data_IF_399841140747
#
_entry.id   IF_399841140747
#
_cell.length_a   1.000
_cell.length_b   1.000
_cell.length_c   1.000
_cell.angle_alpha   90.00
_cell.angle_beta   90.00
_cell.angle_gamma   90.00
#
_symmetry.space_group_name_H-M   'P 1'
#
loop_
_entity.id
_entity.type
_entity.pdbx_description
1 polymer ?
#
# COMPACT_ATOMS: atom_id res chain seq x y z
N UNK A 1 12.85 3.93 -32.46
CA UNK A 1 12.29 5.21 -32.74
C UNK A 1 10.95 5.78 -32.35
N UNK A 2 10.18 4.85 -31.67
CA UNK A 2 8.64 4.80 -31.67
C UNK A 2 8.37 5.94 -30.30
N UNK A 3 8.99 5.97 -29.24
CA UNK A 3 8.30 6.12 -28.33
C UNK A 3 7.84 8.15 -28.14
N UNK A 4 9.00 8.84 -29.05
CA UNK A 4 9.02 10.20 -29.02
C UNK A 4 7.48 10.99 -29.90
N UNK A 5 7.53 9.54 -30.62
CA UNK A 5 5.96 10.23 -31.65
C UNK A 5 4.81 10.23 -30.62
N UNK A 6 4.72 9.15 -29.49
CA UNK A 6 3.25 9.60 -28.45
C UNK A 6 3.61 10.43 -27.50
N UNK A 7 5.08 10.72 -27.28
CA UNK A 7 5.01 11.86 -26.19
C UNK A 7 4.84 13.32 -26.51
N UNK A 8 5.40 13.16 -27.84
CA UNK A 8 5.84 15.02 -28.01
C UNK A 8 4.52 15.36 -29.21
N UNK A 9 3.69 14.44 -29.97
CA UNK A 9 2.53 14.55 -30.73
C UNK A 9 1.23 15.63 -29.77
N UNK A 10 1.13 16.61 -30.17
CA UNK A 10 0.17 17.25 -29.56
C UNK A 10 -1.40 16.99 -29.63
N UNK A 11 -1.28 15.67 -30.87
CA UNK A 11 -2.63 15.19 -30.81
C UNK A 11 -2.87 14.13 -29.63
N UNK A 12 -2.22 14.07 -28.92
CA UNK A 12 -2.39 12.76 -28.06
C UNK A 12 -2.40 13.35 -27.06
N UNK A 13 -3.44 12.88 -26.55
CA UNK A 13 -4.11 13.29 -25.34
C UNK A 13 -3.24 13.09 -23.76
N UNK A 14 -3.10 13.74 -22.83
CA UNK A 14 -2.34 14.38 -21.80
C UNK A 14 -2.22 13.09 -21.12
N UNK A 15 -3.42 12.72 -20.98
CA UNK A 15 -3.35 11.42 -19.80
C UNK A 15 -2.99 9.96 -20.45
N UNK A 16 -3.22 10.05 -21.48
CA UNK A 16 -2.39 8.79 -22.72
C UNK A 16 -0.73 8.93 -22.79
N UNK A 17 -0.67 10.25 -22.32
CA UNK A 17 1.12 11.13 -22.29
C UNK A 17 1.79 10.27 -20.91
N UNK A 18 0.57 10.51 -20.05
CA UNK A 18 0.95 10.51 -18.13
C UNK A 18 1.27 8.94 -18.33
N UNK A 19 -0.06 8.31 -18.98
CA UNK A 19 -0.02 6.79 -18.66
C UNK A 19 1.09 6.20 -19.22
N UNK A 20 1.82 6.42 -20.56
CA UNK A 20 3.15 5.99 -21.10
C UNK A 20 4.60 6.43 -20.25
N UNK A 21 4.60 7.61 -19.55
CA UNK A 21 5.42 8.22 -18.95
C UNK A 21 5.42 7.10 -17.59
N UNK A 22 4.31 7.25 -17.14
CA UNK A 22 4.09 6.17 -15.95
C UNK A 22 4.63 5.14 -16.22
N UNK A 23 4.49 3.71 -17.16
CA UNK A 23 4.82 2.57 -17.46
C UNK A 23 6.13 2.28 -18.16
N UNK A 24 6.55 3.30 -18.90
CA UNK A 24 7.81 3.09 -19.64
C UNK A 24 9.40 4.18 -19.67
N UNK A 25 8.49 5.35 -19.68
CA UNK A 25 9.78 6.00 -19.41
C UNK A 25 9.95 6.15 -17.77
N UNK A 26 9.61 5.97 -16.65
CA UNK A 26 10.06 6.26 -15.35
C UNK A 26 10.68 5.16 -14.66
N UNK A 27 10.22 3.97 -15.01
CA UNK A 27 10.63 2.42 -14.53
C UNK A 27 12.39 2.59 -15.36
N UNK A 28 12.46 3.02 -16.62
CA UNK A 28 13.59 3.05 -17.15
C UNK A 28 14.70 3.97 -16.78
N UNK A 29 14.06 5.09 -16.57
CA UNK A 29 15.09 6.35 -15.59
C UNK A 29 15.44 5.92 -14.72
N UNK A 30 14.88 4.93 -13.71
CA UNK A 30 14.97 4.62 -12.10
C UNK A 30 15.58 2.96 -12.33
N UNK A 31 15.80 2.43 -13.17
CA UNK A 31 16.27 1.49 -13.53
C UNK A 31 17.65 1.72 -12.50
N UNK A 32 18.00 0.59 -11.40
CA UNK A 32 19.49 0.65 -11.03
C UNK A 32 18.99 1.61 -9.74
N UNK A 33 18.22 2.10 -9.01
CA UNK A 33 18.19 3.23 -8.32
C UNK A 33 18.01 2.87 -7.01
N UNK A 34 17.58 1.47 -6.97
CA UNK A 34 17.39 0.68 -5.84
C UNK A 34 18.59 0.29 -5.19
N UNK A 35 19.68 0.07 -6.38
CA UNK A 35 21.29 -0.76 -5.74
C UNK A 35 22.03 0.28 -5.26
N UNK A 36 22.33 1.32 -5.47
CA UNK A 36 23.57 2.15 -5.24
C UNK A 36 22.86 3.75 -4.47
N UNK A 37 24.30 4.16 -4.32
CA UNK A 37 24.58 4.69 -3.08
C UNK A 37 23.67 6.54 -4.00
N UNK A 38 22.89 6.93 -4.13
CA UNK A 38 22.36 8.03 -5.16
C UNK A 38 23.31 9.04 -4.62
N UNK A 39 23.96 10.08 -5.08
CA UNK A 39 24.01 11.30 -4.24
C UNK A 39 22.92 12.56 -5.03
N UNK A 40 23.58 13.61 -4.64
CA UNK A 40 22.33 15.31 -4.90
C UNK A 40 22.65 15.47 -6.49
N UNK A 41 23.66 15.34 -7.15
CA UNK A 41 24.09 15.25 -8.27
C UNK A 41 23.36 14.87 -9.13
N UNK A 42 23.08 12.99 -8.73
CA UNK A 42 22.19 12.32 -9.57
C UNK A 42 20.38 12.62 -9.43
N UNK A 43 20.48 12.91 -8.06
CA UNK A 43 19.16 13.77 -8.17
C UNK A 43 18.25 14.22 -8.73
N UNK A 44 19.49 15.36 -8.76
CA UNK A 44 19.40 17.05 -9.80
C UNK A 44 19.27 16.55 -11.45
N UNK A 45 20.51 15.70 -11.72
CA UNK A 45 20.49 15.28 -13.23
C UNK A 45 18.62 14.42 -13.30
N UNK A 46 18.40 13.73 -12.67
CA UNK A 46 17.69 13.11 -12.93
C UNK A 46 16.25 13.88 -13.11
N UNK A 47 15.91 14.24 -11.86
CA UNK A 47 14.96 15.63 -12.00
C UNK A 47 14.94 16.74 -13.32
N UNK A 48 16.58 16.94 -13.69
CA UNK A 48 16.41 18.08 -14.59
C UNK A 48 15.95 16.98 -15.69
N UNK A 49 16.22 16.20 -16.39
CA UNK A 49 15.69 14.86 -17.10
C UNK A 49 14.64 14.83 -17.43
N UNK A 50 13.89 14.59 -16.18
CA UNK A 50 12.19 14.56 -15.87
C UNK A 50 11.96 15.69 -16.70
N UNK A 51 12.13 16.97 -15.80
CA UNK A 51 11.62 18.04 -16.11
C UNK A 51 11.65 18.59 -17.59
N UNK A 52 12.30 18.10 -18.28
CA UNK A 52 12.65 18.52 -20.22
C UNK A 52 11.90 17.94 -20.63
N UNK A 53 11.39 16.26 -20.02
CA UNK A 53 10.61 15.78 -20.47
C UNK A 53 9.23 15.80 -20.25
N UNK A 54 8.99 16.28 -19.27
CA UNK A 54 7.08 16.50 -19.01
C UNK A 54 7.12 18.28 -19.66
N UNK A 55 8.28 18.87 -19.91
CA UNK A 55 7.78 20.22 -20.83
C UNK A 55 8.03 19.94 -21.80
N UNK A 56 8.42 19.05 -22.78
CA UNK A 56 8.11 18.49 -24.29
C UNK A 56 7.01 18.00 -24.33
N UNK A 57 6.26 16.89 -23.68
CA UNK A 57 5.28 16.58 -23.35
C UNK A 57 3.90 17.18 -23.51
N UNK A 58 4.26 18.36 -22.92
CA UNK A 58 3.06 19.40 -22.83
C UNK A 58 3.14 20.41 -23.59
N UNK A 59 4.53 20.40 -24.58
CA UNK A 59 4.76 21.70 -25.80
C UNK A 59 5.44 22.69 -24.99
N UNK A 60 5.84 22.53 -24.20
CA UNK A 60 6.01 24.08 -23.27
C UNK A 60 7.42 23.81 -23.23
N UNK A 61 8.60 25.09 -23.33
CA UNK A 61 9.75 25.69 -23.23
C UNK A 61 10.06 26.26 -22.13
N UNK A 62 11.68 26.84 -21.47
CA UNK A 62 11.89 27.43 -20.41
C UNK A 62 11.12 28.85 -21.27
N UNK A 63 10.99 29.57 -22.25
CA UNK A 63 10.57 30.72 -22.23
C UNK A 63 9.77 30.97 -21.66
N UNK A 64 8.55 30.03 -21.50
CA UNK A 64 6.97 30.10 -20.79
C UNK A 64 6.60 30.96 -19.70
N UNK A 65 8.04 30.30 -18.91
CA UNK A 65 7.81 30.42 -17.38
C UNK A 65 7.54 30.21 -16.87
N UNK A 66 6.51 29.14 -17.27
CA UNK A 66 5.60 28.27 -16.38
C UNK A 66 6.64 27.49 -15.42
N UNK A 67 6.03 27.56 -13.94
CA UNK A 67 6.61 27.04 -12.74
C UNK A 67 6.65 25.13 -12.81
N UNK A 68 7.60 24.12 -13.07
CA UNK A 68 7.89 23.35 -12.66
C UNK A 68 6.61 22.07 -11.98
N UNK A 69 6.11 22.84 -10.87
CA UNK A 69 4.91 22.54 -10.03
C UNK A 69 3.45 22.51 -10.64
N UNK A 70 3.21 23.08 -11.46
CA UNK A 70 2.38 23.53 -12.71
C UNK A 70 1.96 22.28 -13.77
N UNK A 71 3.24 22.49 -14.46
CA UNK A 71 3.57 21.34 -15.47
C UNK A 71 3.53 19.92 -14.84
N UNK A 72 3.88 19.41 -13.84
CA UNK A 72 3.41 18.15 -13.17
C UNK A 72 2.07 18.08 -12.35
N UNK A 73 1.54 19.16 -12.42
CA UNK A 73 0.11 19.26 -11.77
C UNK A 73 -0.66 18.94 -12.82
N UNK A 74 -0.81 19.20 -14.50
CA UNK A 74 -0.95 19.25 -15.69
C UNK A 74 -1.10 17.94 -16.39
N UNK A 75 0.28 17.07 -16.23
CA UNK A 75 0.60 15.85 -16.45
C UNK A 75 0.31 14.59 -15.35
N UNK A 76 -0.27 15.79 -14.16
CA UNK A 76 -0.91 14.47 -13.10
C UNK A 76 0.54 13.72 -12.70
N UNK A 77 1.67 13.73 -12.71
CA UNK A 77 2.96 13.38 -12.03
C UNK A 77 3.82 13.50 -10.95
N UNK A 78 3.91 12.92 -10.15
CA UNK A 78 4.64 12.78 -8.39
C UNK A 78 6.33 13.01 -9.08
N UNK A 79 7.15 13.77 -8.46
CA UNK A 79 8.42 14.07 -8.68
C UNK A 79 9.24 12.95 -8.64
N UNK A 80 10.18 12.69 -9.91
CA UNK A 80 11.06 11.38 -9.69
C UNK A 80 11.86 11.14 -8.73
N UNK A 81 12.53 12.05 -8.31
CA UNK A 81 12.86 11.81 -6.80
C UNK A 81 12.09 11.34 -5.56
N UNK A 82 10.96 11.53 -5.36
CA UNK A 82 10.14 11.32 -4.46
C UNK A 82 9.98 9.38 -4.98
N UNK A 83 9.56 9.37 -6.31
CA UNK A 83 9.75 8.08 -6.52
C UNK A 83 10.54 6.94 -6.58
N UNK A 84 11.71 7.53 -6.57
CA UNK A 84 13.64 7.46 -6.58
C UNK A 84 13.27 6.49 -4.55
N UNK A 85 13.05 7.93 -4.03
CA UNK A 85 13.28 7.54 -2.49
C UNK A 85 12.10 5.64 -2.61
N UNK A 86 10.98 6.11 -3.04
CA UNK A 86 9.83 5.35 -2.99
C UNK A 86 9.99 3.80 -3.21
N UNK A 87 11.19 3.34 -4.37
CA UNK A 87 11.58 2.53 -4.94
C UNK A 87 12.79 2.02 -4.40
N UNK A 88 13.66 2.77 -3.68
CA UNK A 88 14.58 2.17 -2.59
C UNK A 88 14.15 1.50 -1.20
N UNK A 89 13.22 2.36 -0.90
CA UNK A 89 12.52 1.66 0.04
C UNK A 89 11.07 1.11 0.03
N UNK A 90 10.67 0.54 -0.83
CA UNK A 90 9.96 -0.79 -1.27
C UNK A 90 10.95 -1.73 -1.32
N UNK A 91 12.03 -1.69 -1.98
CA UNK A 91 13.17 -2.97 -2.54
C UNK A 91 14.01 -3.12 -0.98
N UNK A 92 14.43 -2.24 -0.22
CA UNK A 92 14.76 -2.69 1.06
C UNK A 92 13.89 -3.05 2.07
N UNK A 93 12.77 -3.15 1.83
CA UNK A 93 11.01 -3.61 2.47
C UNK A 93 11.14 -5.02 2.12
N UNK A 94 11.50 -5.53 0.71
CA UNK A 94 11.52 -6.52 0.22
C UNK A 94 12.80 -7.57 0.84
N UNK A 95 13.85 -6.58 1.00
CA UNK A 95 14.90 -7.34 1.27
C UNK A 95 14.76 -7.73 3.04
N UNK A 96 13.97 -6.63 4.10
CA UNK A 96 13.58 -7.27 4.94
C UNK A 96 12.60 -7.92 5.44
N UNK A 97 11.74 -8.57 4.30
CA UNK A 97 10.63 -9.62 4.27
C UNK A 97 11.71 -10.75 3.99
N UNK A 98 12.65 -11.16 3.27
CA UNK A 98 13.32 -12.29 2.81
C UNK A 98 13.75 -12.87 4.58
N UNK A 99 13.62 -14.77 4.59
CA UNK A 99 14.76 -15.20 5.49
C UNK A 99 16.15 -14.41 5.46
N UNK A 100 16.53 -14.47 6.75
CA UNK A 100 17.92 -14.48 7.43
C UNK A 100 19.02 -14.95 6.40
N UNK A 101 18.54 -16.34 5.97
CA UNK A 101 19.53 -17.34 5.43
C UNK A 101 19.39 -17.05 3.78
N UNK A 102 18.54 -16.07 3.36
CA UNK A 102 18.78 -15.56 1.91
C UNK A 102 19.97 -14.94 1.54
N UNK A 103 20.64 -14.99 0.87
CA UNK A 103 21.65 -14.28 0.35
C UNK A 103 22.12 -12.83 0.03
N UNK A 104 20.82 -12.35 -0.10
CA UNK A 104 21.16 -11.04 -0.27
C UNK A 104 20.46 -10.17 1.20
N UNK A 105 20.19 -10.70 2.52
CA UNK A 105 19.84 -10.20 3.40
C UNK A 105 21.16 -10.35 4.28
N UNK A 106 21.52 -11.92 4.09
CA UNK A 106 23.29 -12.20 4.76
C UNK A 106 23.56 -11.36 4.16
N UNK A 107 23.93 -10.63 3.00
CA UNK A 107 24.97 -9.67 2.26
C UNK A 107 24.54 -8.39 3.36
N UNK A 108 23.00 -7.74 2.90
CA UNK A 108 22.86 -6.45 3.83
C UNK A 108 23.50 -6.43 5.28
N UNK A 109 22.84 -7.38 5.81
CA UNK A 109 23.12 -7.83 7.32
C UNK A 109 24.81 -7.90 7.27
N UNK A 110 25.40 -7.96 6.55
CA UNK A 110 27.46 -8.02 6.99
C UNK A 110 27.61 -7.05 7.28
N UNK A 111 28.30 -7.15 8.58
CA UNK A 111 29.29 -6.11 9.41
C UNK A 111 30.23 -5.94 8.48
N UNK A 112 30.42 -4.28 7.90
CA UNK A 112 31.84 -3.71 7.32
C UNK A 112 32.82 -3.77 8.25
N UNK A 113 33.90 -4.74 8.24
CA UNK A 113 35.06 -4.53 9.07
C UNK A 113 35.59 -2.90 9.03
N UNK A 114 35.65 -2.54 9.88
CA UNK A 114 36.37 -1.03 9.99
C UNK A 114 37.82 -1.27 9.39
N UNK A 115 37.57 -0.81 8.31
CA UNK A 115 38.98 -0.49 7.48
C UNK A 115 39.23 0.83 6.66
N UNK A 116 40.35 1.25 7.12
CA UNK A 116 40.53 2.67 6.39
C UNK A 116 40.28 2.41 5.45
N UNK A 117 39.51 3.98 5.01
CA UNK A 117 38.50 4.28 3.48
C UNK A 117 40.07 5.02 2.77
N UNK A 118 39.88 3.90 1.79
CA UNK A 118 41.06 4.49 0.77
C UNK A 118 40.57 5.03 -0.53
N UNK A 119 42.10 6.47 -0.80
CA UNK A 119 41.63 7.11 -2.05
C UNK A 119 40.49 6.51 -2.74
N UNK A 120 39.80 7.43 -3.66
CA UNK A 120 38.78 6.95 -4.77
C UNK A 120 37.09 6.13 -4.20
N UNK A 121 37.16 5.70 -2.77
CA UNK A 121 36.06 4.83 -2.50
C UNK A 121 34.42 6.16 -2.22
N UNK A 122 33.78 5.51 -2.48
CA UNK A 122 32.01 6.16 -2.21
C UNK A 122 32.32 6.73 -0.98
N UNK A 123 32.11 8.03 -0.66
CA UNK A 123 31.90 8.22 0.79
C UNK A 123 30.44 7.85 1.44
N UNK A 124 29.59 7.84 0.45
CA UNK A 124 28.27 7.16 0.76
C UNK A 124 27.96 5.85 0.68
N UNK A 125 26.93 5.23 1.60
CA UNK A 125 26.74 3.97 1.38
C UNK A 125 25.47 3.57 1.14
N UNK A 126 24.70 2.78 0.58
CA UNK A 126 23.52 2.47 0.16
C UNK A 126 22.56 2.27 2.25
N UNK A 127 23.18 2.07 3.11
CA UNK A 127 22.47 1.91 4.36
C UNK A 127 22.52 3.15 4.92
N UNK A 128 23.68 4.44 4.51
CA UNK A 128 23.31 5.78 5.27
C UNK A 128 22.21 6.58 4.32
N UNK A 129 22.29 6.32 3.27
CA UNK A 129 21.14 6.59 2.04
C UNK A 129 19.44 6.44 2.81
N UNK A 130 19.69 4.72 2.85
CA UNK A 130 18.15 4.39 3.82
C UNK A 130 18.34 5.00 5.36
N UNK A 131 19.09 5.23 5.95
CA UNK A 131 19.02 5.76 6.88
C UNK A 131 18.39 7.25 6.93
N UNK A 132 18.61 8.36 5.83
CA UNK A 132 18.11 9.39 5.64
C UNK A 132 17.14 9.34 4.99
N UNK A 133 16.67 7.93 4.06
CA UNK A 133 15.24 8.18 3.40
C UNK A 133 14.31 7.75 4.70
N UNK A 134 14.54 6.78 5.47
CA UNK A 134 13.21 6.44 6.52
C UNK A 134 13.55 8.06 6.98
N UNK A 135 14.69 9.00 7.66
CA UNK A 135 14.24 9.85 8.49
C UNK A 135 13.48 10.75 7.77
N UNK A 136 13.30 11.04 6.52
CA UNK A 136 12.84 12.16 5.28
C UNK A 136 11.47 12.05 5.37
N UNK A 137 10.93 10.62 5.74
CA UNK A 137 9.64 10.09 5.28
C UNK A 137 8.89 9.86 6.76
N UNK A 138 9.61 10.07 7.94
CA UNK A 138 9.59 10.13 9.08
C UNK A 138 8.55 7.96 9.47
N UNK A 139 9.79 7.57 8.91
CA UNK A 139 9.51 6.30 9.10
C UNK A 139 10.53 5.16 10.26
N UNK A 140 10.05 4.68 10.59
CA UNK A 140 11.07 3.93 11.47
C UNK A 140 11.38 2.49 10.75
N UNK A 141 12.50 1.36 10.86
CA UNK A 141 12.67 -0.12 10.09
C UNK A 141 11.78 -0.48 10.68
N UNK A 142 11.02 -0.37 11.53
CA UNK A 142 9.52 -1.67 12.03
C UNK A 142 9.06 -1.18 11.48
N UNK A 143 8.46 -0.18 11.08
CA UNK A 143 7.33 0.29 9.59
C UNK A 143 7.02 -0.33 8.62
N UNK A 144 8.82 -0.85 8.09
CA UNK A 144 9.22 -0.60 6.67
C UNK A 144 8.71 -2.11 6.66
N UNK A 145 8.37 -4.07 7.43
CA UNK A 145 7.97 -4.91 7.61
C UNK A 145 6.64 -4.85 7.52
N UNK A 146 5.30 -3.90 7.59
CA UNK A 146 4.26 -3.09 7.54
C UNK A 146 3.48 -2.68 6.27
N UNK A 147 2.63 -3.23 6.06
CA UNK A 147 1.79 -1.87 5.49
C UNK A 147 2.35 -2.34 3.96
N UNK A 148 1.26 -3.28 3.22
CA UNK A 148 1.29 -3.09 1.98
C UNK A 148 0.01 -2.32 1.77
N UNK A 149 -0.54 -2.19 2.76
CA UNK A 149 -1.98 -0.66 2.44
C UNK A 149 -1.69 0.47 2.59
N UNK A 150 -0.87 1.12 3.50
CA UNK A 150 -0.59 2.61 3.78
C UNK A 150 -0.35 3.24 2.46
N UNK A 151 -0.17 2.98 1.46
CA UNK A 151 -0.16 3.64 -0.07
C UNK A 151 -0.24 3.26 -0.88
N UNK A 152 -2.52 2.42 -1.16
CA UNK A 152 -2.47 2.10 -1.81
C UNK A 152 -3.60 3.26 -2.32
N UNK A 153 -3.00 3.97 -3.74
CA UNK A 153 -3.82 4.78 -4.45
C UNK A 153 -4.63 4.52 -5.96
N UNK A 154 -5.49 4.84 -6.35
CA UNK A 154 -6.29 4.60 -7.51
C UNK A 154 -5.35 4.09 -8.79
N UNK A 155 -4.40 4.56 -8.82
CA UNK A 155 -2.61 4.85 -9.47
C UNK A 155 -2.57 3.10 -9.73
N UNK A 156 -2.67 2.20 -8.61
CA UNK A 156 -1.84 0.71 -8.20
C UNK A 156 -2.81 -0.02 -8.78
N UNK A 157 -3.98 0.76 -9.21
CA UNK A 157 -4.71 -0.62 -10.11
C UNK A 157 -4.50 -0.59 -11.92
N UNK A 158 -3.69 -2.35 -11.79
CA UNK A 158 -3.54 -2.69 -12.79
C UNK A 158 -4.25 -2.98 -13.93
N UNK A 159 -5.53 -3.52 -13.31
CA UNK A 159 -6.84 -3.95 -14.66
C UNK A 159 -8.07 -3.99 -13.91
N UNK A 160 -8.76 -3.36 -14.29
CA UNK A 160 -10.05 -3.98 -14.15
C UNK A 160 -11.22 -4.98 -15.30
N UNK A 161 -11.48 -5.78 -14.32
CA UNK A 161 -11.99 -7.27 -15.04
C UNK A 161 -13.77 -7.29 -14.60
N UNK A 162 -14.73 -7.38 -15.79
CA UNK A 162 -16.54 -7.50 -15.50
C UNK A 162 -15.89 -8.81 -15.60
N UNK A 163 -16.61 -9.56 -13.76
CA UNK A 163 -17.01 -11.12 -14.02
C UNK A 163 -17.57 -11.46 -14.42
N UNK A 164 -17.65 -12.73 -14.89
CA UNK A 164 -18.35 -13.99 -15.23
C UNK A 164 -19.56 -13.99 -14.44
N UNK A 165 -20.52 -14.57 -14.77
CA UNK A 165 -21.79 -14.80 -14.02
C UNK A 165 -21.43 -15.92 -13.31
N UNK A 166 -20.64 -17.04 -13.73
CA UNK A 166 -20.23 -18.44 -12.55
C UNK A 166 -19.36 -17.54 -11.57
N UNK A 167 -18.31 -16.83 -12.03
CA UNK A 167 -17.22 -16.24 -10.41
C UNK A 167 -18.07 -15.36 -10.06
N UNK A 168 -19.16 -14.98 -10.14
CA UNK A 168 -20.05 -13.77 -9.65
C UNK A 168 -20.87 -15.02 -8.01
N UNK A 169 -21.05 -16.07 -9.13
CA UNK A 169 -21.52 -16.77 -7.69
C UNK A 169 -20.73 -17.19 -7.10
N UNK A 170 -19.77 -17.21 -7.03
CA UNK A 170 -18.61 -17.82 -6.08
C UNK A 170 -18.08 -17.07 -5.11
N UNK A 171 -17.91 -16.01 -5.50
CA UNK A 171 -17.52 -14.60 -4.83
C UNK A 171 -18.91 -14.45 -4.03
N UNK A 172 -20.10 -14.42 -3.84
CA UNK A 172 -21.17 -14.38 -3.40
C UNK A 172 -21.27 -15.51 -2.19
N UNK A 173 -20.93 -16.19 -2.69
CA UNK A 173 -21.08 -17.94 -2.07
C UNK A 173 -19.92 -17.83 -1.00
N UNK A 174 -19.24 -17.15 -1.40
CA UNK A 174 -17.65 -17.41 -0.53
C UNK A 174 -17.54 -16.58 0.81
N UNK A 175 -18.02 -15.05 0.45
CA UNK A 175 -18.91 -14.13 1.16
C UNK A 175 -19.71 -14.39 2.53
N UNK A 176 -20.91 -14.91 1.71
CA UNK A 176 -22.53 -15.71 2.43
C UNK A 176 -21.49 -16.43 3.52
N UNK A 177 -20.58 -17.48 3.16
CA UNK A 177 -20.19 -18.29 4.11
C UNK A 177 -19.12 -17.35 5.33
N UNK A 178 -18.51 -16.85 4.96
CA UNK A 178 -17.31 -16.01 5.83
C UNK A 178 -18.41 -15.25 6.75
N UNK A 179 -19.42 -14.52 6.68
CA UNK A 179 -20.09 -13.65 6.90
C UNK A 179 -21.29 -13.86 7.01
N UNK A 180 -22.49 -14.73 7.73
CA UNK A 180 -23.86 -15.06 7.59
C UNK A 180 -24.53 -14.13 8.01
N UNK A 181 -23.81 -13.31 9.07
CA UNK A 181 -24.70 -11.63 9.05
C UNK A 181 -24.99 -10.76 7.53
N UNK A 182 -24.30 -11.37 6.67
CA UNK A 182 -24.86 -10.31 5.33
C UNK A 182 -25.98 -11.06 4.37
N UNK A 183 -26.31 -12.29 4.83
CA UNK A 183 -26.87 -12.94 4.13
C UNK A 183 -28.23 -12.19 3.96
N UNK A 184 -29.15 -11.58 4.82
CA UNK A 184 -30.53 -10.82 4.18
C UNK A 184 -29.94 -9.33 3.55
N UNK A 185 -28.86 -9.09 3.77
CA UNK A 185 -28.74 -7.71 2.54
C UNK A 185 -27.58 -7.97 1.24
N UNK A 186 -27.22 -9.19 1.42
CA UNK A 186 -26.39 -9.48 0.44
C UNK A 186 -27.02 -9.16 -1.60
N UNK A 187 -28.36 -9.63 -1.80
CA UNK A 187 -28.82 -9.21 -2.96
C UNK A 187 -28.95 -7.83 -3.00
N UNK A 188 -29.22 -6.66 -1.70
CA UNK A 188 -28.50 -5.53 -1.92
C UNK A 188 -27.15 -4.71 -2.21
N UNK A 189 -26.21 -5.38 -1.08
CA UNK A 189 -25.25 -5.38 -1.27
C UNK A 189 -24.30 -5.58 -2.68
N UNK A 190 -24.75 -7.52 -2.99
CA UNK A 190 -24.33 -7.46 -4.05
C UNK A 190 -25.23 -8.19 -5.29
N UNK A 191 -26.04 -7.51 -5.53
CA UNK A 191 -27.31 -7.61 -6.51
C UNK A 191 -26.94 -8.88 -8.09
N UNK A 192 -27.41 -9.71 -7.96
CA UNK A 192 -27.75 -11.19 -9.01
C UNK A 192 -27.82 -10.15 -10.97
N UNK A 193 -28.25 -9.54 -10.95
CA UNK A 193 -28.30 -8.81 -12.27
C UNK A 193 -27.11 -7.93 -12.51
N UNK A 194 -26.79 -7.10 -11.57
CA UNK A 194 -25.90 -6.26 -11.67
C UNK A 194 -24.23 -6.50 -11.87
N UNK A 195 -23.86 -6.07 -13.04
CA UNK A 195 -21.98 -6.49 -13.73
C UNK A 195 -21.41 -6.46 -12.02
N UNK A 196 -20.61 -7.68 -11.36
CA UNK A 196 -19.46 -7.46 -10.68
C UNK A 196 -17.78 -7.24 -11.26
N UNK A 197 -17.20 -6.05 -10.68
CA UNK A 197 -16.11 -5.95 -11.26
C UNK A 197 -14.86 -6.53 -10.16
N UNK A 198 -13.72 -6.63 -11.01
CA UNK A 198 -12.82 -7.00 -9.88
C UNK A 198 -11.67 -6.31 -10.39
N UNK A 199 -11.14 -5.66 -9.60
CA UNK A 199 -9.83 -4.87 -10.07
C UNK A 199 -8.83 -5.31 -9.28
N UNK A 200 -7.49 -5.97 -10.50
CA UNK A 200 -6.35 -6.37 -9.58
C UNK A 200 -5.61 -4.95 -9.22
N UNK A 201 -4.60 -5.51 -8.19
CA UNK A 201 -3.99 -4.14 -7.81
C UNK A 201 -2.57 -4.59 -7.36
N UNK A 202 -1.90 -3.40 -7.57
CA UNK A 202 -0.40 -4.28 -7.53
C UNK A 202 -0.40 -4.86 -5.66
N UNK A 203 0.40 -5.79 -5.72
CA UNK A 203 0.70 -6.73 -4.48
C UNK A 203 -0.40 -8.20 -4.36
N UNK A 204 -0.93 -8.31 -5.30
CA UNK A 204 -1.79 -9.13 -5.10
C UNK A 204 -3.32 -8.58 -4.54
N UNK A 205 -3.28 -7.48 -4.00
CA UNK A 205 -4.55 -7.07 -3.47
C UNK A 205 -5.51 -6.77 -5.23
N UNK A 206 -6.85 -7.71 -4.44
CA UNK A 206 -7.76 -7.54 -5.47
C UNK A 206 -9.18 -7.05 -4.86
N UNK A 207 -10.01 -6.12 -5.74
CA UNK A 207 -11.07 -5.40 -4.73
C UNK A 207 -12.13 -5.85 -5.60
N UNK A 208 -13.33 -5.68 -5.14
CA UNK A 208 -14.58 -6.26 -5.31
C UNK A 208 -15.28 -5.19 -5.40
N UNK A 209 -15.49 -4.61 -6.53
CA UNK A 209 -16.57 -3.41 -6.93
C UNK A 209 -18.02 -3.47 -7.47
N UNK A 210 -18.98 -3.05 -7.16
CA UNK A 210 -20.23 -2.74 -7.45
C UNK A 210 -20.72 -1.37 -7.76
N UNK A 211 -20.63 -1.09 -8.88
CA UNK A 211 -21.09 0.73 -9.49
C UNK A 211 -19.47 1.64 -9.09
N UNK A 212 -18.44 0.79 -8.74
CA UNK A 212 -17.25 1.62 -8.92
C UNK A 212 -17.08 1.58 -7.21
N UNK A 213 -18.23 1.11 -6.54
CA UNK A 213 -17.47 1.38 -4.92
C UNK A 213 -17.01 -0.22 -4.56
N UNK A 214 -15.88 0.11 -3.80
CA UNK A 214 -14.90 -0.83 -3.77
C UNK A 214 -15.77 -1.36 -2.04
N UNK A 215 -16.10 -2.78 -2.21
CA UNK A 215 -17.00 -3.41 -0.97
C UNK A 215 -16.53 -4.26 -0.65
N UNK A 216 -15.83 -5.33 -1.14
CA UNK A 216 -14.41 -6.37 -0.45
C UNK A 216 -12.99 -6.07 -1.35
N UNK A 217 -12.13 -6.71 -0.15
CA UNK A 217 -11.02 -7.19 -0.85
C UNK A 217 -10.34 -8.19 -0.72
N UNK A 218 -9.59 -8.60 -1.19
CA UNK A 218 -9.07 -9.73 -0.39
C UNK A 218 -7.50 -10.13 -1.26
N UNK A 219 -6.62 -10.64 -0.38
CA UNK A 219 -5.39 -10.32 -1.02
C UNK A 219 -4.42 -11.89 -0.76
N UNK A 220 -3.69 -12.11 -1.97
CA UNK A 220 -3.10 -13.21 -2.66
C UNK A 220 -4.42 -14.62 -2.72
N UNK A 221 -5.24 -14.24 -3.55
CA UNK A 221 -6.51 -15.20 -3.19
C UNK A 221 -6.34 -15.88 -1.75
N UNK A 222 -6.55 -14.84 -0.45
CA UNK A 222 -7.31 -15.07 1.06
C UNK A 222 -8.66 -14.79 0.98
N UNK A 223 -9.25 -14.74 2.00
CA UNK A 223 -10.87 -14.81 2.27
C UNK A 223 -11.26 -13.40 1.83
N UNK A 224 -12.28 -12.97 1.06
CA UNK A 224 -13.18 -11.74 1.10
C UNK A 224 -13.07 -10.91 2.52
N UNK A 225 -12.58 -9.95 2.83
CA UNK A 225 -12.74 -8.96 3.62
C UNK A 225 -13.18 -7.81 3.24
N UNK A 226 -14.63 -6.90 4.16
CA UNK A 226 -15.34 -5.81 3.85
C UNK A 226 -14.30 -4.79 4.38
N UNK A 227 -15.00 -3.33 3.03
CA UNK A 227 -14.00 -2.78 3.51
C UNK A 227 -14.56 -1.84 4.72
N UNK A 228 -13.71 -1.16 5.29
CA UNK A 228 -14.15 -0.13 6.46
C UNK A 228 -15.52 0.43 6.28
N UNK A 229 -15.92 1.33 5.26
CA UNK A 229 -17.10 1.63 5.19
C UNK A 229 -18.19 1.14 4.56
N UNK A 230 -18.21 -0.26 4.10
CA UNK A 230 -19.30 -1.70 5.10
C UNK A 230 -19.18 -2.35 5.88
N UNK A 231 -17.74 -2.18 6.72
CA UNK A 231 -18.31 -2.70 7.86
C UNK A 231 -18.64 -1.50 9.00
N UNK A 232 -18.86 -0.44 9.18
CA UNK A 232 -19.43 0.99 9.29
C UNK A 232 -20.73 1.06 9.27
N UNK A 233 -21.34 0.42 8.26
CA UNK A 233 -22.92 -0.12 8.02
C UNK A 233 -23.43 -0.74 8.58
N UNK A 234 -22.27 -2.20 8.42
CA UNK A 234 -22.96 -3.66 9.14
C UNK A 234 -21.95 -3.98 10.42
N UNK A 235 -22.01 -3.08 11.18
CA UNK A 235 -21.15 -3.60 12.50
C UNK A 235 -21.15 -4.76 13.11
N UNK A 236 -21.91 -5.50 13.13
CA UNK A 236 -22.24 -7.25 13.60
C UNK A 236 -21.51 -8.24 12.68
N UNK A 237 -20.62 -7.62 11.43
CA UNK A 237 -20.60 -8.69 10.64
C UNK A 237 -19.21 -9.64 11.07
N UNK A 238 -18.25 -8.90 11.92
CA UNK A 238 -16.95 -9.47 12.19
C UNK A 238 -17.42 -9.49 13.43
N UNK A 239 -16.46 -10.46 14.28
CA UNK A 239 -15.64 -9.98 15.70
C UNK A 239 -14.95 -8.60 15.86
N UNK A 240 -15.33 -8.45 17.08
CA UNK A 240 -14.37 -7.77 17.34
C UNK A 240 -13.53 -7.72 18.79
N UNK A 241 -12.62 -6.87 18.18
CA UNK A 241 -11.76 -6.52 19.18
C UNK A 241 -11.36 -5.13 19.26
N UNK A 242 -11.18 -4.81 20.87
CA UNK A 242 -10.92 -3.52 20.94
C UNK A 242 -9.35 -3.04 21.86
N UNK A 243 -8.71 -2.01 21.19
CA UNK A 243 -7.62 -1.68 21.55
C UNK A 243 -7.56 -0.41 22.31
N UNK A 244 -6.72 -0.54 22.93
CA UNK A 244 -6.60 0.72 24.34
C UNK A 244 -6.02 1.97 23.39
N UNK A 245 -5.84 3.75 24.45
CA UNK A 245 -6.11 4.65 23.76
C UNK A 245 -4.64 4.99 23.17
N UNK A 246 -3.76 3.90 23.71
CA UNK A 246 -2.44 4.51 23.52
C UNK A 246 -2.09 3.67 22.13
N UNK A 247 -2.70 2.60 21.63
CA UNK A 247 -2.34 1.93 20.34
C UNK A 247 -3.47 2.99 18.95
N UNK A 248 -4.04 3.39 19.22
CA UNK A 248 -4.82 4.18 18.64
C UNK A 248 -4.52 4.81 17.14
N UNK A 249 -3.32 5.97 17.80
CA UNK A 249 -2.48 6.27 16.97
C UNK A 249 -1.64 6.05 16.20
N UNK A 250 -1.27 4.41 16.46
CA UNK A 250 -0.56 3.57 15.77
C UNK A 250 -1.35 3.01 14.65
N UNK A 251 -2.12 2.29 15.34
CA UNK A 251 -3.53 1.69 14.35
C UNK A 251 -3.45 2.56 13.08
N UNK A 252 -4.04 3.59 13.32
CA UNK A 252 -4.35 5.04 12.03
C UNK A 252 -2.92 4.96 11.36
N UNK A 253 -2.06 4.86 11.57
CA UNK A 253 -0.86 5.32 10.61
C UNK A 253 -0.24 3.61 10.04
N UNK A 254 -1.05 2.36 10.23
CA UNK A 254 -1.06 1.60 9.84
C UNK A 254 -0.11 0.47 10.62
N UNK A 255 -0.18 0.56 11.79
CA UNK A 255 0.74 -0.58 12.11
C UNK A 255 0.34 -1.59 13.09
N UNK A 256 0.30 -2.69 13.43
CA UNK A 256 0.15 -4.32 13.50
C UNK A 256 -0.39 -4.14 15.42
N UNK A 257 -1.70 -4.91 15.39
CA UNK A 257 -1.90 -4.93 17.14
C UNK A 257 -1.40 -5.68 17.90
N UNK A 258 -0.40 -5.05 18.56
CA UNK A 258 0.48 -5.99 19.15
C UNK A 258 -0.01 -6.73 20.79
N UNK A 259 0.16 -7.32 21.16
CA UNK A 259 -0.78 -8.44 22.19
C UNK A 259 -0.92 -7.64 23.56
N UNK A 260 0.17 -6.72 23.78
CA UNK A 260 0.19 -5.62 25.13
C UNK A 260 -1.27 -4.71 24.80
N UNK A 261 -1.36 -4.41 23.26
CA UNK A 261 -2.27 -3.19 23.25
C UNK A 261 -4.20 -3.55 23.49
N UNK A 262 -4.20 -5.18 23.18
CA UNK A 262 -5.26 -6.18 23.25
C UNK A 262 -5.87 -6.60 24.57
N UNK A 263 -4.85 -6.65 25.59
CA UNK A 263 -4.46 -7.27 26.67
C UNK A 263 -4.28 -6.24 28.26
N UNK A 264 -4.45 -5.01 27.86
CA UNK A 264 -4.44 -3.71 29.09
C UNK A 264 -5.32 -3.24 29.40
N UNK A 265 -5.61 -2.30 30.36
CA UNK A 265 -7.40 -2.31 30.36
C UNK A 265 -8.43 -1.90 29.63
N UNK A 266 -8.39 -1.01 28.72
CA UNK A 266 -9.21 -0.60 27.60
C UNK A 266 -9.36 -1.33 26.41
N UNK A 267 -8.24 -2.76 26.60
CA UNK A 267 -8.54 -3.66 25.65
C UNK A 267 -9.63 -4.83 25.82
N UNK A 268 -9.84 -5.24 24.85
CA UNK A 268 -11.16 -6.23 24.60
C UNK A 268 -11.11 -7.28 24.01
N UNK A 269 -10.73 -8.97 24.28
CA UNK A 269 -10.71 -9.65 23.52
C UNK A 269 -12.06 -10.35 23.54
N UNK A 270 -12.47 -11.08 22.68
CA UNK A 270 -13.10 -12.25 22.67
C UNK A 270 -12.43 -13.42 22.22
N UNK A 271 -12.60 -14.65 23.34
CA UNK A 271 -11.76 -15.45 23.86
C UNK A 271 -12.26 -16.57 22.79
N UNK A 272 -13.49 -16.36 21.94
CA UNK A 272 -13.87 -17.27 20.68
C UNK A 272 -12.73 -17.48 19.36
N UNK A 273 -12.33 -16.39 19.28
CA UNK A 273 -11.30 -15.67 18.23
C UNK A 273 -9.73 -16.88 18.00
N UNK A 274 -10.22 -17.74 17.48
CA UNK A 274 -8.88 -18.12 16.66
C UNK A 274 -7.86 -17.91 16.19
N UNK A 275 -6.95 -18.28 15.61
CA UNK A 275 -5.70 -17.71 14.67
C UNK A 275 -5.98 -17.58 13.33
N UNK A 276 -5.54 -16.61 12.59
CA UNK A 276 -5.94 -16.19 11.31
C UNK A 276 -7.65 -16.32 10.71
N UNK A 277 -8.12 -15.33 12.25
CA UNK A 277 -9.16 -15.54 11.91
C UNK A 277 -9.72 -13.76 11.73
N UNK A 278 -10.45 -13.41 10.96
CA UNK A 278 -10.89 -11.73 10.16
C UNK A 278 -11.46 -11.17 11.22
N UNK A 279 -10.54 -9.79 11.90
CA UNK A 279 -11.18 -9.54 12.88
C UNK A 279 -11.64 -7.75 12.50
N UNK A 280 -12.51 -7.31 13.35
CA UNK A 280 -12.30 -5.67 13.40
C UNK A 280 -11.80 -4.97 14.44
N UNK A 281 -11.06 -3.81 14.68
CA UNK A 281 -10.35 -3.65 15.46
C UNK A 281 -10.82 -2.43 15.79
N UNK A 282 -11.51 -2.33 17.09
CA UNK A 282 -12.58 -1.33 17.86
C UNK A 282 -11.46 -0.03 18.58
N UNK A 283 -11.89 1.42 19.05
CA UNK A 283 -10.94 1.81 19.98
C UNK A 283 -11.75 2.12 20.84
N UNK A 284 -10.79 1.88 22.16
CA UNK A 284 -11.81 2.30 23.73
C UNK A 284 -12.73 3.79 23.29
N UNK A 285 -13.93 3.99 23.65
CA UNK A 285 -14.65 4.93 23.61
C UNK A 285 -15.23 5.58 21.95
N UNK A 286 -14.82 4.60 21.05
CA UNK A 286 -15.54 4.76 19.58
C UNK A 286 -16.30 3.58 19.27
N UNK A 287 -17.42 4.26 18.79
CA UNK A 287 -18.71 3.24 18.17
C UNK A 287 -17.80 2.47 16.50
N UNK A 288 -16.98 3.41 16.17
CA UNK A 288 -16.65 2.40 14.93
C UNK A 288 -15.93 2.07 14.27
N UNK A 289 -15.19 1.07 13.82
CA UNK A 289 -14.16 0.35 13.52
C UNK A 289 -12.88 0.74 13.15
N UNK A 290 -11.89 0.99 13.75
CA UNK A 290 -10.72 2.00 12.97
C UNK A 290 -9.84 1.19 12.29
N UNK A 291 -10.13 -0.41 12.10
CA UNK A 291 -9.11 -1.03 11.12
C UNK A 291 -9.42 -2.46 10.90
N UNK A 292 -9.53 -2.95 10.20
CA UNK A 292 -9.53 -4.46 9.92
C UNK A 292 -8.51 -5.06 9.89
N UNK A 293 -8.08 -6.75 9.93
CA UNK A 293 -7.15 -7.06 10.34
C UNK A 293 -7.33 -8.79 10.35
N UNK A 294 -5.90 -9.83 10.24
CA UNK A 294 -6.05 -11.07 10.46
C UNK A 294 -5.39 -11.38 12.14
N UNK A 295 -5.90 -12.06 12.92
CA UNK A 295 -5.60 -12.56 14.11
C UNK A 295 -4.08 -13.35 13.66
N UNK A 296 -3.24 -13.09 14.02
CA UNK A 296 -1.79 -14.05 13.82
C UNK A 296 -1.98 -14.89 15.45
N UNK A 297 -2.32 -15.27 16.21
CA UNK A 297 -2.44 -16.10 17.77
C UNK A 297 -4.05 -15.65 17.57
N UNK A 298 -4.27 -17.03 18.45
CA UNK A 298 -5.03 -17.34 19.17
C UNK A 298 -5.86 -15.66 20.10
N UNK A 299 -6.65 -15.46 20.54
CA UNK A 299 -7.48 -14.46 21.56
C UNK A 299 -6.73 -14.90 23.24
N UNK A 300 -6.45 -16.29 22.96
CA UNK A 300 -5.99 -17.22 24.30
C UNK A 300 -4.33 -17.43 24.42
N UNK A 301 -4.14 -17.36 23.15
CA UNK A 301 -2.35 -17.27 23.57
C UNK A 301 -2.09 -15.83 23.00
N UNK A 302 -2.91 -15.04 22.66
CA UNK A 302 -2.87 -13.45 23.01
C UNK A 302 -2.75 -12.89 24.43
N UNK A 303 -3.25 -13.10 24.88
CA UNK A 303 -3.62 -13.26 26.71
C UNK A 303 -2.46 -14.05 28.05
N UNK A 304 -2.36 -15.03 26.81
CA UNK A 304 -1.54 -15.64 28.05
C UNK A 304 0.12 -15.32 27.57
N UNK A 305 0.56 -15.25 26.10
CA UNK A 305 1.68 -14.93 26.13
C UNK A 305 1.98 -13.54 26.13
N UNK A 306 1.01 -12.63 25.91
CA UNK A 306 1.19 -11.02 26.15
C UNK A 306 2.63 -10.36 25.21
N UNK A 307 3.01 -11.41 24.37
CA UNK A 307 3.96 -10.55 23.45
C UNK A 307 4.00 -10.76 22.18
N UNK A 308 4.29 -10.18 20.97
CA UNK A 308 4.32 -9.78 19.81
C UNK A 308 3.11 -9.57 19.32
N UNK A 309 3.09 -9.95 18.09
CA UNK A 309 1.58 -9.30 16.94
C UNK A 309 0.98 -10.27 17.48
N UNK A 310 -0.39 -9.61 17.78
CA UNK A 310 -1.85 -10.40 18.03
C UNK A 310 -2.51 -10.31 16.70
N UNK A 311 -2.46 -8.88 15.89
CA UNK A 311 -3.63 -9.01 14.54
C UNK A 311 -2.36 -8.17 13.71
N UNK A 312 -2.34 -8.62 12.44
CA UNK A 312 -2.06 -8.25 11.39
C UNK A 312 -2.90 -6.98 10.84
N UNK A 313 -2.40 -6.08 10.71
CA UNK A 313 -3.14 -4.58 9.79
C UNK A 313 -3.17 -4.70 8.61
N UNK A 314 -4.81 -5.16 8.27
CA UNK A 314 -4.86 -4.60 6.65
C UNK A 314 -5.22 -3.57 6.03
N UNK A 315 -6.26 -3.49 6.69
CA UNK A 315 -7.17 -1.96 6.22
C UNK A 315 -7.42 -1.09 7.12
N UNK A 316 -6.76 0.14 7.40
CA UNK A 316 -7.32 1.12 8.59
C UNK A 316 -8.07 2.62 8.05
N UNK A 317 -8.27 3.14 8.92
CA UNK A 317 -9.26 4.46 8.57
C UNK A 317 -8.29 5.79 8.08
N UNK A 318 -8.83 6.44 7.24
CA UNK A 318 -7.65 7.13 6.64
C UNK A 318 -6.46 6.82 5.45
N UNK A 319 -6.07 5.46 5.21
CA UNK A 319 -5.50 4.52 4.34
C UNK A 319 -5.86 4.92 2.88
N UNK A 320 -5.37 4.21 2.17
CA UNK A 320 -5.43 4.40 0.47
C UNK A 320 -6.89 4.09 0.44
N UNK A 321 -7.08 2.72 0.18
CA UNK A 321 -8.47 2.27 0.61
C UNK A 321 -9.94 3.04 0.91
N UNK A 322 -9.58 3.78 2.07
CA UNK A 322 -10.81 4.26 2.76
C UNK A 322 -11.03 5.78 2.14
N UNK A 323 -9.79 6.29 1.19
CA UNK A 323 -9.56 7.48 0.65
C UNK A 323 -10.26 7.18 -0.63
N UNK A 324 -10.46 5.89 -1.14
CA UNK A 324 -10.89 5.75 -2.37
C UNK A 324 -12.58 5.32 -2.26
N UNK A 325 -13.57 6.80 -2.58
CA UNK A 325 -14.56 6.10 -2.37
C UNK A 325 -15.48 5.56 -3.73
N UNK A 326 -14.93 5.53 -4.94
CA UNK A 326 -15.03 5.27 -6.21
C UNK A 326 -13.92 4.57 -7.12
N UNK A 327 -14.09 3.97 -7.83
CA UNK A 327 -12.41 3.66 -8.77
C UNK A 327 -12.76 4.20 -10.20
N UNK A 328 -12.82 5.44 -10.37
CA UNK A 328 -13.40 5.68 -11.81
C UNK A 328 -12.02 4.76 -13.08
#
# INVERSE_FOLDING_TARGET
>A
EQASGVLCDAKVPIKLKEKFYRTAVRPAILYGTKCWAVKSQHENKVGAAEMRMLRWMCGKTRQDKIRNEAIRERVGVAPIVEKMVENRLRWFGHVERKPVDSAVRRVDQMERRQTIRGRGRPKKTIREVIKKDLKLNDLDRSMIYMSVSSRFSGEDVSAQNQVKASVQRKIRQSIAEEYPGLEPVLDDILPKKSPLIVAKCQNHLNLVLVNNVPLFFSVRDGPYMPTLRLLHLYPNIMKKLQVDRGAIRFVLAGANIMCPGLTSPGGVLDEEVGAECPVAIMAEGKQHALAIGFTKMSAKDIKAINKGIGVDNLHYLNDGLWKMEKLD
#
